data_IF_016900982190
#
_entry.id   IF_016900982190
#
_cell.length_a   1.000
_cell.length_b   1.000
_cell.length_c   1.000
_cell.angle_alpha   90.00
_cell.angle_beta   90.00
_cell.angle_gamma   90.00
#
_symmetry.space_group_name_H-M   'P 1'
#
loop_
_entity.id
_entity.type
_entity.pdbx_description
1 polymer ?
#
# COMPACT_ATOMS: atom_id res chain seq x y z
N UNK A 1 -16.53 -9.75 -6.64
CA UNK A 1 -16.09 -11.11 -5.71
C UNK A 1 -15.09 -10.16 -4.26
N UNK A 2 -15.47 -10.21 -3.33
CA UNK A 2 -14.80 -9.66 -2.62
C UNK A 2 -14.63 -10.68 -1.50
N UNK A 3 -13.41 -10.99 -0.65
CA UNK A 3 -13.47 -11.66 0.41
C UNK A 3 -11.85 -12.12 0.44
N UNK A 4 -11.37 -11.46 1.17
CA UNK A 4 -9.63 -11.81 2.03
C UNK A 4 -9.90 -12.13 2.84
N UNK A 5 -9.27 -13.03 3.42
CA UNK A 5 -8.65 -13.68 4.48
C UNK A 5 -7.58 -15.05 4.10
N UNK A 6 -6.43 -13.97 4.28
CA UNK A 6 -5.14 -15.02 4.20
C UNK A 6 -4.94 -14.86 5.79
N UNK A 7 -5.24 -16.03 6.43
CA UNK A 7 -4.46 -16.37 7.91
C UNK A 7 -3.36 -16.83 8.03
N UNK A 8 -2.69 -15.93 9.01
CA UNK A 8 -1.43 -16.82 9.92
C UNK A 8 -1.38 -15.36 10.59
N UNK A 9 -1.65 -16.18 12.32
CA UNK A 9 -1.63 -14.99 13.61
C UNK A 9 -0.23 -15.09 14.07
N UNK A 10 -0.25 -14.14 14.88
CA UNK A 10 -1.14 -13.88 15.99
C UNK A 10 -0.81 -12.05 16.16
N UNK A 11 -1.92 -11.68 16.94
CA UNK A 11 -1.96 -9.82 16.94
C UNK A 11 -2.70 -9.03 15.56
N UNK A 12 -3.43 -10.15 14.98
CA UNK A 12 -3.99 -8.88 14.10
C UNK A 12 -5.16 -8.45 14.50
N UNK A 13 -4.86 -7.34 15.64
CA UNK A 13 -5.06 -6.19 15.74
C UNK A 13 -6.51 -5.40 14.15
N UNK A 14 -7.20 -5.71 13.47
CA UNK A 14 -8.15 -5.45 12.61
C UNK A 14 -8.67 -3.70 13.04
N UNK A 15 -7.96 -2.79 12.67
CA UNK A 15 -8.53 -1.52 13.24
C UNK A 15 -9.81 -0.71 12.28
N UNK A 16 -10.57 -1.63 12.89
CA UNK A 16 -12.26 -2.08 12.35
C UNK A 16 -12.31 -0.09 12.03
N UNK A 17 -12.52 1.00 12.60
CA UNK A 17 -12.95 2.06 12.40
C UNK A 17 -12.04 3.51 13.40
N UNK A 18 -11.65 3.64 11.95
CA UNK A 18 -10.69 5.28 12.16
C UNK A 18 -11.83 6.01 11.38
N UNK A 19 -12.40 6.80 13.13
CA UNK A 19 -12.86 7.51 12.94
C UNK A 19 -12.03 9.11 12.44
N UNK A 20 -12.11 9.68 10.99
CA UNK A 20 -11.95 10.30 10.53
C UNK A 20 -12.45 11.76 11.06
N UNK A 21 -12.17 12.39 11.92
CA UNK A 21 -12.81 13.61 12.23
C UNK A 21 -12.60 14.76 12.04
N UNK A 22 -11.06 14.55 11.13
CA UNK A 22 -10.43 16.12 10.63
C UNK A 22 -9.90 15.91 8.54
N UNK A 23 -9.65 16.93 8.35
CA UNK A 23 -9.29 16.68 6.67
C UNK A 23 -8.03 16.28 7.02
N UNK A 24 -7.46 15.70 6.22
CA UNK A 24 -5.93 15.62 5.78
C UNK A 24 -5.06 16.49 6.17
N UNK A 25 -5.89 18.13 4.95
CA UNK A 25 -5.27 19.09 5.15
C UNK A 25 -4.94 20.37 5.83
N UNK A 26 -6.05 19.45 7.42
CA UNK A 26 -5.74 20.87 8.94
C UNK A 26 -4.76 20.33 9.63
N UNK A 27 -4.31 19.32 9.63
CA UNK A 27 -2.98 18.94 10.30
C UNK A 27 -2.42 19.43 9.86
N UNK A 28 -1.14 20.26 10.83
CA UNK A 28 0.62 20.92 10.87
C UNK A 28 1.62 19.75 10.01
N UNK A 29 1.96 20.12 9.70
CA UNK A 29 3.53 19.48 9.09
C UNK A 29 4.46 19.19 10.25
N UNK A 30 4.44 20.23 11.24
CA UNK A 30 4.87 20.24 12.44
C UNK A 30 5.58 19.16 13.24
N UNK A 31 6.31 18.52 13.33
CA UNK A 31 6.82 17.07 13.93
C UNK A 31 6.58 15.56 13.38
N UNK A 32 6.04 16.21 11.81
CA UNK A 32 5.85 14.88 10.93
C UNK A 32 7.05 13.84 10.40
N UNK A 33 6.92 13.18 10.51
CA UNK A 33 8.49 12.14 10.36
C UNK A 33 7.96 12.29 8.22
N UNK A 34 9.44 12.14 7.54
CA UNK A 34 9.69 12.38 6.20
C UNK A 34 8.70 10.88 5.71
N UNK A 35 8.07 10.01 6.49
CA UNK A 35 7.14 9.17 5.56
C UNK A 35 5.82 9.64 5.76
N UNK A 36 5.37 10.63 7.17
CA UNK A 36 4.41 10.76 6.96
C UNK A 36 3.85 11.99 6.48
N UNK A 37 4.99 12.81 6.31
CA UNK A 37 4.95 13.95 5.00
C UNK A 37 4.96 13.47 3.66
N UNK A 38 5.75 12.39 3.40
CA UNK A 38 5.56 11.75 2.44
C UNK A 38 3.84 11.26 1.87
N UNK A 39 3.46 10.74 2.58
CA UNK A 39 1.91 10.29 2.79
C UNK A 39 0.97 11.12 2.85
N UNK A 40 1.17 12.48 3.68
CA UNK A 40 0.39 13.45 3.69
C UNK A 40 0.17 14.25 1.97
N UNK A 41 1.29 14.06 1.61
CA UNK A 41 1.93 15.32 0.47
C UNK A 41 1.33 14.43 -1.10
N UNK A 42 1.36 13.37 -0.81
CA UNK A 42 1.36 11.91 -2.12
C UNK A 42 0.37 12.39 -2.36
N UNK A 43 0.45 12.56 -3.96
CA UNK A 43 -0.39 12.78 -5.20
C UNK A 43 -1.77 12.33 -4.44
N UNK A 44 -3.66 12.96 -5.00
CA UNK A 44 -4.69 13.06 -4.68
C UNK A 44 -5.76 13.20 -5.83
N UNK A 45 -6.46 12.78 -6.31
CA UNK A 45 -7.22 12.87 -6.88
C UNK A 45 -8.30 14.13 -6.30
N UNK A 46 -8.86 14.69 -7.06
CA UNK A 46 -9.86 15.71 -6.43
C UNK A 46 -11.03 14.98 -5.99
N UNK A 47 -11.47 13.99 -6.10
CA UNK A 47 -12.85 13.32 -5.91
C UNK A 47 -11.98 12.25 -4.50
N UNK A 48 -12.94 12.37 -3.70
CA UNK A 48 -12.76 11.27 -2.84
C UNK A 48 -13.57 9.76 -2.96
N UNK A 49 -14.37 9.78 -3.74
CA UNK A 49 -15.22 8.76 -4.33
C UNK A 49 -14.54 7.70 -4.65
N UNK A 50 -14.57 6.53 -3.71
CA UNK A 50 -13.57 5.48 -4.25
C UNK A 50 -14.95 4.54 -4.98
N UNK A 51 -14.09 4.24 -6.30
CA UNK A 51 -14.86 3.12 -6.98
C UNK A 51 -14.34 1.82 -7.65
N UNK A 52 -14.69 0.67 -7.92
CA UNK A 52 -14.57 -0.42 -8.09
C UNK A 52 -13.99 -0.90 -9.84
N UNK A 53 -13.53 -1.90 -9.84
CA UNK A 53 -12.43 -1.86 -11.84
C UNK A 53 -13.80 -1.28 -12.33
N UNK A 54 -15.18 -1.81 -12.12
CA UNK A 54 -16.29 -2.00 -13.11
C UNK A 54 -17.05 -0.21 -12.70
N UNK A 55 -16.16 0.77 -12.52
CA UNK A 55 -16.85 2.26 -11.97
C UNK A 55 -17.61 1.80 -11.02
N UNK A 56 -18.18 1.25 -10.50
CA UNK A 56 -19.07 1.12 -9.21
C UNK A 56 -18.91 1.95 -8.08
N UNK A 57 -19.42 3.11 -7.47
CA UNK A 57 -19.03 3.50 -6.63
C UNK A 57 -19.45 2.57 -5.22
N UNK A 58 -17.80 2.47 -4.60
CA UNK A 58 -17.32 1.34 -3.57
C UNK A 58 -18.02 2.26 -2.02
N UNK A 59 -17.23 3.20 -1.90
CA UNK A 59 -17.31 4.87 -0.62
C UNK A 59 -17.58 5.84 -1.12
N UNK A 60 -18.73 6.56 -1.06
CA UNK A 60 -18.45 8.05 -1.20
C UNK A 60 -17.78 8.86 -0.57
N UNK A 61 -17.58 8.37 0.48
CA UNK A 61 -16.14 9.83 1.49
C UNK A 61 -15.47 8.76 2.03
N UNK A 62 -14.47 8.82 0.75
CA UNK A 62 -13.06 8.32 2.26
C UNK A 62 -12.14 10.08 2.38
N UNK A 63 -10.68 9.53 3.17
CA UNK A 63 -10.01 10.72 3.39
C UNK A 63 -9.72 11.23 2.02
N UNK A 64 -9.08 10.15 0.92
CA UNK A 64 -8.52 10.80 -0.08
C UNK A 64 -7.95 9.58 -0.95
N UNK A 65 -8.32 9.60 -2.20
CA UNK A 65 -7.81 8.61 -3.30
C UNK A 65 -6.41 9.46 -3.73
N UNK A 66 -5.52 8.20 -3.64
CA UNK A 66 -4.13 8.34 -4.31
C UNK A 66 -4.49 8.65 -5.66
N UNK A 67 -3.69 9.69 -6.52
CA UNK A 67 -3.37 9.80 -7.54
C UNK A 67 -2.31 9.10 -8.04
N UNK A 68 -2.77 7.68 -8.63
CA UNK A 68 -1.25 6.62 -8.89
C UNK A 68 -2.35 5.49 -10.12
N UNK A 69 -1.01 5.81 -11.25
CA UNK A 69 -1.16 4.52 -11.83
C UNK A 69 -1.80 3.53 -11.94
N UNK A 70 -2.88 2.70 -12.20
CA UNK A 70 -3.16 1.33 -11.89
C UNK A 70 -3.07 1.02 -13.00
N UNK A 71 -2.36 -0.66 -13.57
CA UNK A 71 -2.72 -0.98 -14.72
C UNK A 71 -3.70 -2.32 -14.57
N UNK A 72 -3.38 -2.91 -13.40
CA UNK A 72 -4.48 -4.58 -13.07
C UNK A 72 -4.74 -3.94 -11.22
N UNK A 73 -5.78 -5.11 -10.93
CA UNK A 73 -5.99 -4.75 -9.88
C UNK A 73 -5.02 -5.21 -9.27
N UNK A 74 -4.63 -4.32 -7.92
CA UNK A 74 -3.93 -4.25 -6.87
C UNK A 74 -4.28 -4.95 -5.76
N UNK A 75 -3.71 -5.51 -4.70
CA UNK A 75 -4.28 -6.26 -3.09
C UNK A 75 -3.99 -5.01 -2.75
N UNK A 76 -4.75 -4.75 -1.06
CA UNK A 76 -3.98 -3.52 -0.66
C UNK A 76 -3.09 -3.72 0.54
N UNK A 77 -2.19 -5.34 0.64
CA UNK A 77 -1.30 -5.79 0.84
C UNK A 77 -0.21 -4.35 -0.41
N UNK A 78 -0.25 -5.23 -1.12
CA UNK A 78 0.69 -4.57 -2.54
C UNK A 78 0.72 -3.15 -3.11
N UNK A 79 -0.57 -2.07 -2.69
CA UNK A 79 -0.76 -0.75 -2.61
C UNK A 79 0.38 -0.53 -1.81
N UNK A 80 0.16 -1.12 -0.46
CA UNK A 80 1.16 -0.31 0.80
C UNK A 80 2.51 -0.84 0.94
N UNK A 81 2.82 -1.81 -0.10
CA UNK A 81 4.37 -2.33 -0.15
C UNK A 81 4.96 -1.12 -1.30
N UNK A 82 3.82 -0.84 -2.70
CA UNK A 82 4.03 -0.04 -3.18
C UNK A 82 4.78 1.42 -2.68
N UNK A 83 3.44 1.79 -2.20
CA UNK A 83 3.34 3.57 -1.08
C UNK A 83 4.83 3.38 -0.11
N UNK A 84 5.03 2.40 0.31
CA UNK A 84 6.42 2.06 0.57
C UNK A 84 7.66 2.30 -0.32
N UNK A 85 7.94 1.32 -0.83
CA UNK A 85 8.90 1.55 -1.74
C UNK A 85 9.03 2.98 -3.15
N UNK A 86 7.66 3.57 -3.17
CA UNK A 86 7.90 4.60 -4.01
C UNK A 86 8.20 5.70 -3.42
N UNK A 87 8.12 5.83 -1.53
CA UNK A 87 9.00 6.74 -0.89
C UNK A 87 10.18 6.67 -0.79
N UNK A 88 10.61 5.25 -0.95
CA UNK A 88 12.36 5.08 -0.86
C UNK A 88 12.95 5.56 -2.28
N UNK A 89 12.19 5.21 -3.52
CA UNK A 89 12.72 5.25 -4.86
C UNK A 89 12.78 6.38 -4.68
N UNK A 90 11.73 7.62 -4.29
CA UNK A 90 11.90 9.20 -4.39
C UNK A 90 13.02 9.88 -4.32
N UNK A 91 13.95 9.40 -3.09
CA UNK A 91 15.32 9.62 -2.50
C UNK A 91 16.19 8.95 -2.88
N UNK A 92 16.47 7.90 -4.05
CA UNK A 92 17.25 6.95 -4.58
C UNK A 92 17.78 6.24 -3.58
N UNK A 93 17.05 6.18 -2.76
CA UNK A 93 17.52 4.57 -1.31
C UNK A 93 16.74 3.39 -1.62
N UNK A 94 17.30 2.78 -2.49
CA UNK A 94 16.98 1.30 -3.89
C UNK A 94 17.03 0.38 -2.81
N UNK A 95 18.49 0.87 -2.07
CA UNK A 95 18.83 -0.39 -0.88
C UNK A 95 18.10 -1.10 0.31
N UNK A 96 17.44 0.26 0.47
CA UNK A 96 16.08 0.21 1.25
C UNK A 96 14.94 -0.44 1.21
N UNK A 97 14.82 -0.44 -0.18
CA UNK A 97 13.54 -1.22 -1.23
C UNK A 97 13.48 -2.84 -0.99
N UNK A 98 13.24 -3.47 0.12
CA UNK A 98 13.32 -4.78 0.52
C UNK A 98 11.80 -5.15 1.51
N UNK A 99 11.78 -6.38 0.85
CA UNK A 99 10.68 -6.93 1.55
C UNK A 99 10.29 -8.47 2.02
N UNK A 100 9.96 -8.91 3.12
CA UNK A 100 10.00 -10.31 3.29
C UNK A 100 8.77 -10.83 3.01
N UNK A 101 8.18 -11.82 2.23
CA UNK A 101 7.37 -12.58 2.13
C UNK A 101 7.01 -13.50 3.05
N UNK A 102 5.84 -13.86 3.37
CA UNK A 102 5.36 -14.61 4.54
C UNK A 102 6.19 -15.99 4.43
N UNK A 103 6.75 -16.51 3.64
CA UNK A 103 7.59 -17.78 3.92
C UNK A 103 8.63 -17.11 4.47
N UNK A 104 9.19 -15.84 4.67
CA UNK A 104 10.76 -15.18 5.31
C UNK A 104 11.87 -15.05 4.48
N UNK A 105 11.11 -14.90 3.12
CA UNK A 105 12.58 -15.01 1.89
C UNK A 105 12.23 -13.73 1.31
N UNK A 106 13.61 -12.84 1.82
CA UNK A 106 13.68 -11.24 1.45
C UNK A 106 13.83 -11.41 -0.47
N UNK A 107 12.91 -10.08 -0.90
CA UNK A 107 12.97 -9.43 -2.00
C UNK A 107 13.80 -8.11 -2.04
N UNK A 108 15.04 -8.23 -2.13
CA UNK A 108 15.35 -6.81 -2.74
C UNK A 108 14.91 -6.61 -4.34
N UNK A 109 14.98 -4.41 -4.06
CA UNK A 109 14.69 -4.16 -5.43
C UNK A 109 15.42 -4.28 -6.32
N UNK A 110 16.66 -4.77 -5.67
CA UNK A 110 17.87 -4.52 -6.53
C UNK A 110 17.85 -6.03 -7.59
N UNK A 111 17.95 -6.96 -7.01
CA UNK A 111 17.42 -8.35 -7.80
C UNK A 111 16.28 -8.19 -8.64
N UNK A 112 15.15 -7.37 -8.17
CA UNK A 112 14.03 -7.29 -9.12
C UNK A 112 14.15 -6.68 -10.23
N UNK A 113 14.90 -5.60 -10.28
CA UNK A 113 15.46 -4.23 -10.92
C UNK A 113 16.22 -5.09 -11.86
N UNK A 114 17.04 -6.39 -11.78
CA UNK A 114 17.63 -7.07 -12.97
C UNK A 114 16.70 -8.18 -13.34
N UNK A 115 15.61 -8.39 -13.18
CA UNK A 115 14.57 -9.06 -13.49
C UNK A 115 14.32 -10.60 -13.22
N UNK A 116 15.21 -10.53 -11.77
CA UNK A 116 14.85 -11.66 -10.29
C UNK A 116 13.17 -11.69 -10.65
N UNK A 117 12.76 -12.90 -10.32
CA UNK A 117 11.08 -13.18 -10.55
C UNK A 117 11.41 -14.18 -8.82
N UNK A 118 9.93 -14.11 -8.13
CA UNK A 118 10.08 -15.27 -7.18
C UNK A 118 9.60 -16.38 -7.59
N UNK A 119 10.04 -17.31 -7.63
CA UNK A 119 9.85 -19.17 -8.19
C UNK A 119 8.83 -19.75 -6.79
N UNK A 120 7.42 -20.12 -6.92
CA UNK A 120 7.04 -21.30 -5.50
C UNK A 120 7.39 -22.18 -6.21
N UNK A 121 8.11 -23.10 -5.82
CA UNK A 121 8.10 -24.82 -5.95
C UNK A 121 7.42 -25.27 -5.33
N UNK A 122 6.43 -25.92 -5.02
CA UNK A 122 5.93 -26.94 -4.58
C UNK A 122 4.19 -26.62 -3.98
N UNK A 123 3.27 -26.82 -4.16
CA UNK A 123 2.24 -26.58 -3.81
C UNK A 123 1.21 -27.33 -2.47
N UNK A 124 1.65 -26.94 -1.35
CA UNK A 124 1.51 -27.26 0.12
C UNK A 124 0.32 -26.04 0.14
N UNK A 125 -0.53 -26.11 -0.22
CA UNK A 125 -1.90 -24.94 0.68
C UNK A 125 -2.43 -25.74 1.89
N UNK A 126 -1.95 -25.25 2.82
CA UNK A 126 -2.54 -25.13 4.10
C UNK A 126 -4.00 -25.29 4.35
#
# INVERSE_FOLDING_TARGET
MAFIIISCNADTKTVANIVVSESLDTISDEGLSDWELFIKHFPRKKSTVVRDYAGNVIKEQSLGVLNTKVTSVQQCADAAIRLRAEFFYSRKEYDKIKFKLTCGLEVPFSKWALGYRVKINGNNSL
#
